data_IF_503579744881
#
_entry.id   IF_503579744881
#
_cell.length_a   1.000
_cell.length_b   1.000
_cell.length_c   1.000
_cell.angle_alpha   90.00
_cell.angle_beta   90.00
_cell.angle_gamma   90.00
#
_symmetry.space_group_name_H-M   'P 1'
#
loop_
_entity.id
_entity.type
_entity.pdbx_description
1 polymer ?
#
# COMPACT_ATOMS: atom_id res chain seq x y z
N UNK A 1 33.47 15.85 -10.94
CA UNK A 1 31.69 15.42 -11.15
C UNK A 1 31.48 14.07 -12.07
N UNK A 2 31.26 12.90 -10.51
CA UNK A 2 30.84 11.68 -11.37
C UNK A 2 29.77 11.49 -12.20
N UNK A 3 29.32 11.54 -13.40
CA UNK A 3 28.45 11.33 -14.48
C UNK A 3 27.40 10.55 -13.61
N UNK A 4 25.77 10.80 -13.63
CA UNK A 4 24.88 10.10 -13.25
C UNK A 4 25.13 8.78 -14.16
N UNK A 5 24.36 7.29 -13.54
CA UNK A 5 24.69 6.21 -14.30
C UNK A 5 23.45 6.12 -14.95
N UNK A 6 23.54 5.18 -15.76
CA UNK A 6 22.36 5.18 -16.80
C UNK A 6 20.92 4.64 -16.03
N UNK A 7 20.42 4.12 -14.86
CA UNK A 7 19.82 3.98 -13.92
C UNK A 7 19.00 5.46 -13.47
N UNK A 8 19.80 6.00 -13.18
CA UNK A 8 19.67 7.47 -12.50
C UNK A 8 18.77 8.31 -13.26
N UNK A 9 19.68 8.21 -14.51
CA UNK A 9 19.14 8.87 -15.99
C UNK A 9 17.63 8.59 -16.02
N UNK A 10 17.76 7.05 -16.43
CA UNK A 10 16.37 7.06 -16.28
C UNK A 10 14.99 7.47 -15.41
N UNK A 11 15.38 7.31 -14.17
CA UNK A 11 14.71 7.81 -13.39
C UNK A 11 14.68 9.10 -13.17
N UNK A 12 15.04 9.90 -13.63
CA UNK A 12 15.44 11.22 -14.01
C UNK A 12 14.03 11.73 -14.93
N UNK A 13 14.25 10.89 -15.89
CA UNK A 13 13.38 11.03 -17.27
C UNK A 13 12.32 10.70 -17.49
N UNK A 14 11.68 9.13 -16.34
CA UNK A 14 10.34 9.19 -15.69
C UNK A 14 9.69 9.95 -15.28
N UNK A 15 10.35 10.06 -14.41
CA UNK A 15 9.62 11.43 -13.59
C UNK A 15 9.52 12.64 -14.26
N UNK A 16 10.24 13.19 -14.92
CA UNK A 16 10.00 14.53 -15.42
C UNK A 16 8.55 13.48 -16.79
N UNK A 17 8.54 13.21 -17.04
CA UNK A 17 7.51 12.14 -17.88
C UNK A 17 5.72 12.29 -16.70
N UNK A 18 6.27 12.32 -15.89
CA UNK A 18 4.97 11.42 -14.52
C UNK A 18 5.05 12.87 -14.17
N UNK A 19 5.95 13.77 -13.87
CA UNK A 19 5.35 15.37 -13.96
C UNK A 19 4.60 16.39 -15.23
N UNK A 20 5.00 15.68 -15.98
CA UNK A 20 4.75 16.52 -17.14
C UNK A 20 2.90 15.55 -17.48
N UNK A 21 2.90 14.67 -16.70
CA UNK A 21 1.66 14.12 -16.65
C UNK A 21 0.60 14.43 -15.74
N UNK A 22 1.33 14.78 -14.25
CA UNK A 22 0.70 15.51 -13.07
C UNK A 22 0.31 16.94 -13.64
N UNK A 23 1.00 17.60 -14.52
CA UNK A 23 0.51 18.76 -14.44
C UNK A 23 0.03 19.42 -16.28
N UNK A 24 -0.38 18.34 -16.62
CA UNK A 24 -1.14 18.32 -18.17
C UNK A 24 -0.07 19.24 -19.14
N UNK A 25 1.33 18.92 -19.12
CA UNK A 25 2.32 19.41 -19.55
C UNK A 25 2.35 18.45 -21.24
N UNK A 26 2.11 18.61 -22.53
CA UNK A 26 2.34 17.78 -23.88
C UNK A 26 3.54 17.58 -24.10
N UNK A 27 4.49 19.20 -23.91
CA UNK A 27 5.59 19.58 -24.34
C UNK A 27 6.54 18.41 -23.44
N UNK A 28 6.19 19.20 -21.82
CA UNK A 28 7.43 17.79 -21.44
C UNK A 28 7.26 16.61 -21.45
N UNK A 29 6.50 16.06 -21.68
CA UNK A 29 6.57 14.70 -22.30
C UNK A 29 6.52 14.29 -23.80
N UNK A 30 6.51 15.10 -24.59
CA UNK A 30 6.50 15.00 -26.09
C UNK A 30 8.40 14.67 -26.24
N UNK A 31 8.86 15.49 -25.46
CA UNK A 31 10.35 16.17 -25.08
C UNK A 31 11.05 14.53 -24.96
N UNK A 32 10.60 14.20 -23.81
CA UNK A 32 11.23 13.18 -22.50
C UNK A 32 10.98 12.00 -23.51
N UNK A 33 9.79 11.46 -23.71
CA UNK A 33 9.21 10.26 -24.33
C UNK A 33 10.68 8.99 -24.82
N UNK A 34 11.05 10.30 -26.24
CA UNK A 34 11.60 9.53 -26.86
C UNK A 34 13.17 9.32 -26.20
N UNK A 35 13.73 9.89 -25.26
CA UNK A 35 14.40 9.76 -24.11
C UNK A 35 14.97 8.84 -23.33
N UNK A 36 13.29 8.42 -22.90
CA UNK A 36 12.99 6.83 -22.42
C UNK A 36 13.47 6.43 -23.19
N UNK A 37 13.12 6.13 -24.08
CA UNK A 37 13.08 4.82 -25.28
C UNK A 37 14.25 4.55 -25.34
N UNK A 38 15.49 5.56 -25.60
CA UNK A 38 16.74 5.11 -25.68
C UNK A 38 17.35 4.72 -24.68
N UNK A 39 17.28 5.30 -23.57
CA UNK A 39 17.54 4.55 -22.35
C UNK A 39 17.29 3.52 -21.73
N UNK A 40 16.35 2.90 -22.60
CA UNK A 40 15.60 1.65 -22.11
C UNK A 40 16.24 0.66 -22.98
N UNK A 41 16.36 1.41 -24.61
CA UNK A 41 17.09 0.34 -25.71
C UNK A 41 18.39 0.35 -24.86
N UNK A 42 19.03 0.95 -24.30
CA UNK A 42 20.89 1.49 -23.76
C UNK A 42 20.78 0.27 -22.89
N UNK A 43 19.45 -0.30 -22.12
CA UNK A 43 19.71 -0.63 -20.72
C UNK A 43 18.97 -1.99 -21.04
N UNK A 44 20.22 -3.22 -20.22
CA UNK A 44 19.84 -4.48 -20.10
C UNK A 44 18.63 -5.03 -19.71
N UNK A 45 18.40 -6.15 -20.87
CA UNK A 45 17.11 -7.00 -20.69
C UNK A 45 16.21 -6.68 -19.38
N UNK A 46 17.04 -6.63 -18.15
CA UNK A 46 15.54 -5.94 -17.25
C UNK A 46 14.79 -4.80 -17.36
N UNK A 47 15.36 -4.06 -18.04
CA UNK A 47 14.71 -2.72 -18.22
C UNK A 47 14.01 -2.56 -19.02
N UNK A 48 13.63 -3.85 -20.71
CA UNK A 48 12.66 -3.57 -21.49
C UNK A 48 11.89 -4.50 -20.68
N UNK A 49 11.49 -5.42 -19.39
CA UNK A 49 10.49 -6.10 -19.16
C UNK A 49 9.97 -4.65 -18.11
N UNK A 50 10.31 -3.71 -17.31
CA UNK A 50 10.10 -3.23 -16.53
C UNK A 50 9.78 -1.95 -17.10
N UNK A 51 10.37 -1.73 -18.07
CA UNK A 51 10.17 -0.37 -18.93
C UNK A 51 9.21 -0.83 -19.68
N UNK A 52 8.71 -1.62 -19.80
CA UNK A 52 6.83 -2.07 -21.10
C UNK A 52 5.90 -2.13 -20.05
N UNK A 53 6.65 -2.99 -18.75
CA UNK A 53 4.98 -3.10 -17.83
C UNK A 53 4.59 -1.21 -17.37
N UNK A 54 6.03 -0.47 -17.46
CA UNK A 54 5.77 0.81 -16.58
C UNK A 54 4.99 1.40 -17.98
N UNK A 55 5.66 1.48 -19.22
CA UNK A 55 4.96 1.66 -20.34
C UNK A 55 3.99 1.32 -20.80
N UNK A 56 3.25 0.01 -20.43
CA UNK A 56 1.88 -0.31 -20.30
C UNK A 56 0.78 0.40 -19.52
N UNK A 57 1.56 0.49 -18.44
CA UNK A 57 0.67 1.25 -16.96
C UNK A 57 0.59 2.78 -17.35
N UNK A 58 1.80 3.28 -18.02
CA UNK A 58 1.27 4.64 -18.77
C UNK A 58 0.97 5.24 -19.70
N UNK A 59 1.04 3.70 -20.76
CA UNK A 59 -0.22 3.51 -21.80
C UNK A 59 -1.44 3.40 -21.66
N UNK A 60 -2.01 2.97 -20.06
CA UNK A 60 -3.11 2.47 -19.77
C UNK A 60 -3.54 4.17 -18.80
N UNK A 61 -2.98 4.87 -18.07
CA UNK A 61 -3.15 6.23 -17.78
C UNK A 61 -2.99 7.34 -18.90
N UNK A 62 -2.48 6.90 -19.96
CA UNK A 62 -2.61 7.80 -21.13
C UNK A 62 -4.05 7.77 -21.92
N UNK A 63 -4.38 6.41 -22.39
CA UNK A 63 -5.33 6.75 -22.16
C UNK A 63 -6.51 6.46 -21.53
N UNK A 64 -6.68 6.57 -20.43
CA UNK A 64 -7.79 7.24 -19.67
C UNK A 64 -7.71 8.80 -19.42
N UNK A 65 -6.74 9.43 -19.22
CA UNK A 65 -6.94 10.61 -19.37
C UNK A 65 -7.04 11.83 -20.47
N UNK A 66 -6.69 11.20 -21.41
CA UNK A 66 -6.98 11.26 -22.96
C UNK A 66 -8.53 11.24 -23.35
N UNK A 67 -9.28 10.02 -22.35
CA UNK A 67 -11.17 9.17 -22.50
C UNK A 67 -11.42 10.76 -21.57
N UNK A 68 -10.65 11.00 -20.75
CA UNK A 68 -11.54 12.12 -19.73
C UNK A 68 -11.34 13.25 -20.58
N UNK A 69 -10.65 13.81 -20.84
CA UNK A 69 -10.56 14.78 -21.79
C UNK A 69 -11.00 14.61 -22.65
N UNK A 70 -11.16 13.98 -23.42
CA UNK A 70 -12.02 13.85 -24.41
C UNK A 70 -13.88 13.77 -24.55
N UNK A 71 -13.92 13.16 -23.33
CA UNK A 71 -15.48 13.13 -22.88
C UNK A 71 -15.88 14.68 -21.98
N UNK A 72 -14.92 15.55 -21.94
CA UNK A 72 -14.79 17.07 -21.44
C UNK A 72 -14.85 18.21 -22.93
N UNK A 73 -14.41 17.17 -23.97
CA UNK A 73 -14.39 18.08 -25.11
C UNK A 73 -15.80 17.75 -25.73
N UNK A 74 -15.93 16.54 -25.47
CA UNK A 74 -17.55 16.00 -26.20
C UNK A 74 -18.59 16.07 -24.89
N UNK A 75 -18.45 16.60 -24.30
CA UNK A 75 -20.14 17.00 -23.34
C UNK A 75 -20.13 18.57 -23.85
N UNK A 76 -19.23 19.33 -25.05
CA UNK A 76 -19.36 20.76 -25.09
C UNK A 76 -19.15 20.24 -26.77
N UNK A 77 -19.66 18.87 -27.60
CA UNK A 77 -19.84 18.79 -29.28
C UNK A 77 -21.13 17.71 -29.37
N UNK A 78 -22.15 18.47 -29.63
CA UNK A 78 -23.45 17.62 -30.06
C UNK A 78 -23.24 16.65 -31.33
N UNK A 79 -22.97 15.49 -31.92
CA UNK A 79 -23.65 15.45 -33.31
C UNK A 79 -22.41 13.22 -32.94
N UNK A 80 -23.30 12.88 -34.28
CA UNK A 80 -23.08 11.00 -34.62
C UNK A 80 -21.88 10.30 -34.95
N UNK A 81 -20.82 11.44 -35.22
CA UNK A 81 -19.28 10.90 -35.86
C UNK A 81 -18.81 10.08 -34.67
N UNK A 82 -19.03 10.22 -33.40
CA UNK A 82 -18.91 10.14 -31.66
C UNK A 82 -18.48 8.05 -32.05
N UNK A 83 -19.23 7.54 -32.34
CA UNK A 83 -18.97 6.12 -32.10
C UNK A 83 -17.79 5.44 -32.97
N UNK A 84 -17.74 5.95 -34.23
CA UNK A 84 -16.94 5.44 -35.49
C UNK A 84 -15.08 5.82 -35.16
N UNK A 85 -15.42 6.98 -34.13
CA UNK A 85 -13.87 7.53 -33.74
C UNK A 85 -13.56 6.45 -32.92
N UNK A 86 -14.11 6.65 -31.83
CA UNK A 86 -13.98 5.71 -30.23
C UNK A 86 -13.31 4.11 -30.78
N UNK A 87 -14.39 3.45 -31.85
CA UNK A 87 -13.82 2.20 -32.44
C UNK A 87 -12.83 2.03 -32.78
N UNK A 88 -12.41 2.82 -33.52
CA UNK A 88 -10.70 3.39 -34.38
C UNK A 88 -9.84 3.62 -33.57
N UNK A 89 -9.94 4.48 -32.29
CA UNK A 89 -8.85 4.56 -30.99
C UNK A 89 -9.06 3.37 -30.51
N UNK A 90 -10.13 2.82 -30.02
CA UNK A 90 -10.02 1.40 -29.16
C UNK A 90 -8.95 0.24 -30.09
N UNK A 91 -9.18 0.03 -31.50
CA UNK A 91 -8.49 -0.46 -32.27
C UNK A 91 -6.74 -0.20 -32.52
N UNK A 92 -6.83 0.87 -32.42
CA UNK A 92 -5.27 1.20 -32.59
C UNK A 92 -4.72 1.19 -30.99
N UNK A 93 -4.93 1.47 -30.30
CA UNK A 93 -4.32 0.80 -28.90
C UNK A 93 -4.51 -0.54 -28.77
N UNK A 94 -5.77 -1.09 -29.38
CA UNK A 94 -5.22 -2.65 -29.38
C UNK A 94 -4.09 -3.41 -30.43
N UNK A 95 -3.90 -2.91 -31.24
CA UNK A 95 -2.80 -3.05 -31.75
C UNK A 95 -1.48 -2.88 -31.52
N UNK A 96 -1.35 -1.86 -30.75
CA UNK A 96 -0.29 -1.39 -30.71
C UNK A 96 0.02 -2.65 -29.04
N UNK A 97 -1.32 -2.71 -28.38
CA UNK A 97 -1.38 -3.32 -27.05
C UNK A 97 -0.73 -5.00 -27.58
N UNK A 98 -1.23 -5.30 -28.85
CA UNK A 98 -0.75 -6.85 -30.08
C UNK A 98 0.33 -6.33 -30.16
N UNK A 99 1.10 -5.70 -30.18
CA UNK A 99 2.40 -5.67 -30.95
C UNK A 99 3.53 -5.09 -29.56
N UNK A 100 3.14 -4.96 -28.81
CA UNK A 100 4.09 -4.26 -27.34
C UNK A 100 3.59 -5.55 -26.02
N UNK A 101 2.87 -6.22 -25.87
CA UNK A 101 2.80 -7.25 -24.93
C UNK A 101 3.57 -8.04 -25.48
N UNK A 102 4.74 -8.23 -25.48
CA UNK A 102 5.22 -9.44 -24.33
C UNK A 102 4.86 -10.11 -23.49
N UNK A 103 3.99 -10.95 -23.92
CA UNK A 103 3.70 -11.96 -22.80
C UNK A 103 4.53 -12.20 -21.87
N UNK A 104 4.07 -11.74 -20.23
CA UNK A 104 4.87 -12.42 -19.54
C UNK A 104 5.72 -13.62 -19.40
N UNK A 105 4.96 -14.93 -20.28
CA UNK A 105 5.39 -16.03 -20.15
C UNK A 105 6.59 -16.37 -20.88
N UNK A 106 6.95 -15.48 -22.09
CA UNK A 106 8.23 -15.37 -22.64
C UNK A 106 9.60 -15.72 -21.68
N UNK A 107 9.37 -14.62 -20.89
CA UNK A 107 10.54 -14.99 -19.97
C UNK A 107 10.78 -15.26 -18.79
N UNK A 108 11.02 -16.71 -18.11
CA UNK A 108 11.49 -16.94 -16.91
C UNK A 108 12.83 -16.78 -16.77
N UNK A 109 12.62 -15.59 -16.54
CA UNK A 109 14.02 -14.92 -15.30
C UNK A 109 13.69 -15.02 -13.74
N UNK A 110 14.74 -15.63 -13.26
CA UNK A 110 15.03 -15.75 -11.87
C UNK A 110 14.75 -14.28 -11.19
N UNK A 111 15.05 -13.79 -11.72
CA UNK A 111 15.18 -12.15 -11.65
C UNK A 111 13.98 -11.22 -11.50
N UNK A 112 12.37 -12.01 -12.17
CA UNK A 112 11.44 -11.59 -12.21
C UNK A 112 10.75 -11.99 -10.60
N UNK A 113 11.14 -12.75 -10.28
CA UNK A 113 10.67 -13.05 -8.87
C UNK A 113 10.26 -11.93 -8.13
N UNK A 114 11.66 -11.41 -7.59
CA UNK A 114 11.94 -10.17 -6.78
C UNK A 114 10.71 -8.80 -7.15
N UNK A 115 10.59 -8.88 -8.21
CA UNK A 115 10.03 -7.80 -8.63
C UNK A 115 8.14 -7.94 -9.00
N UNK A 116 7.57 -9.21 -8.29
CA UNK A 116 6.80 -9.61 -8.55
C UNK A 116 5.25 -8.76 -7.87
N UNK A 117 5.79 -8.72 -6.61
CA UNK A 117 5.18 -7.74 -5.55
C UNK A 117 4.99 -6.77 -6.58
N UNK A 118 5.83 -5.70 -6.70
CA UNK A 118 5.80 -4.08 -7.46
C UNK A 118 4.99 -4.62 -8.74
N UNK A 119 4.99 -5.61 -9.50
CA UNK A 119 4.17 -6.17 -10.86
C UNK A 119 2.68 -6.15 -10.49
N UNK A 120 2.57 -6.60 -9.46
CA UNK A 120 1.23 -7.12 -9.16
C UNK A 120 -0.01 -6.10 -8.88
N UNK A 121 1.24 -4.93 -7.63
CA UNK A 121 0.36 -3.62 -7.61
C UNK A 121 0.07 -2.63 -8.81
N UNK A 122 1.13 -3.05 -9.68
CA UNK A 122 0.69 -1.73 -11.01
C UNK A 122 -0.16 -2.45 -11.66
N UNK A 123 -0.60 -4.07 -12.18
CA UNK A 123 -1.43 -4.57 -13.09
C UNK A 123 -2.94 -4.62 -11.88
N UNK A 124 -2.97 -4.81 -11.23
CA UNK A 124 -3.89 -5.00 -10.19
C UNK A 124 -4.82 -3.19 -9.78
N UNK A 125 -3.65 -2.05 -9.21
CA UNK A 125 -4.25 -0.68 -9.10
C UNK A 125 -4.36 -0.56 -10.15
N UNK A 126 -3.81 -0.41 -11.86
CA UNK A 126 -3.11 0.67 -12.52
C UNK A 126 -4.87 0.06 -13.71
N UNK A 127 -4.05 -1.43 -14.55
CA UNK A 127 -4.56 -2.07 -15.76
C UNK A 127 -5.76 -2.29 -14.61
N UNK A 128 -6.05 -3.31 -14.28
CA UNK A 128 -7.37 -4.13 -13.88
C UNK A 128 -8.16 -3.53 -13.79
N UNK A 129 -8.08 -2.38 -12.43
CA UNK A 129 -8.87 -0.86 -11.99
C UNK A 129 -9.28 -0.09 -12.90
N UNK A 130 -8.18 0.51 -13.38
CA UNK A 130 -8.80 1.69 -14.18
C UNK A 130 -8.59 1.21 -15.73
N UNK A 131 -7.89 0.56 -16.16
CA UNK A 131 -7.75 0.39 -17.54
C UNK A 131 -8.45 -1.11 -18.15
N UNK A 132 -9.10 -2.06 -16.95
CA UNK A 132 -9.96 -3.02 -17.63
C UNK A 132 -10.92 -2.74 -18.92
N UNK A 133 -11.62 -1.42 -19.32
CA UNK A 133 -12.14 -1.81 -20.53
C UNK A 133 -11.37 -1.72 -21.74
N UNK A 134 -9.98 -1.32 -21.49
CA UNK A 134 -9.08 -1.20 -23.00
C UNK A 134 -8.49 -2.52 -22.82
N UNK A 135 -8.08 -3.16 -21.43
CA UNK A 135 -7.11 -4.47 -22.01
C UNK A 135 -7.66 -5.43 -22.10
N UNK A 136 -9.06 -5.77 -21.83
CA UNK A 136 -9.93 -6.68 -21.91
C UNK A 136 -9.33 -7.72 -21.18
N UNK A 137 -9.67 -9.33 -21.50
CA UNK A 137 -9.23 -10.64 -20.82
C UNK A 137 -7.44 -10.50 -20.35
N UNK A 138 -6.77 -9.65 -21.17
CA UNK A 138 -4.83 -9.67 -21.41
C UNK A 138 -4.37 -9.30 -19.49
N UNK A 139 -5.60 -8.74 -18.93
CA UNK A 139 -4.78 -8.20 -17.47
C UNK A 139 -5.09 -9.69 -17.21
N UNK A 140 -6.23 -10.18 -17.09
CA UNK A 140 -6.51 -11.33 -16.41
C UNK A 140 -5.58 -12.33 -16.93
N UNK A 141 -4.84 -12.87 -18.07
CA UNK A 141 -3.88 -13.43 -18.43
C UNK A 141 -2.61 -12.98 -18.17
N UNK A 142 -2.11 -12.30 -17.79
CA UNK A 142 -0.93 -11.40 -17.27
C UNK A 142 -0.94 -11.86 -16.34
N UNK A 143 -2.08 -11.48 -15.31
CA UNK A 143 -2.03 -11.77 -13.80
C UNK A 143 -1.42 -13.69 -13.45
N UNK A 144 -2.50 -14.33 -14.39
CA UNK A 144 -2.29 -16.00 -14.16
C UNK A 144 -0.88 -15.90 -14.74
N UNK A 145 -0.45 -15.39 -15.98
CA UNK A 145 0.44 -15.90 -16.20
C UNK A 145 2.25 -15.73 -14.67
N UNK A 146 1.63 -14.55 -14.31
CA UNK A 146 2.71 -14.20 -12.70
C UNK A 146 2.45 -15.73 -12.27
N UNK A 147 1.77 -16.22 -12.09
CA UNK A 147 2.09 -17.86 -11.66
C UNK A 147 2.63 -18.43 -11.84
N UNK A 148 3.66 -18.29 -13.02
CA UNK A 148 4.79 -19.23 -13.46
C UNK A 148 6.28 -18.32 -12.27
N UNK A 149 6.21 -17.41 -11.94
CA UNK A 149 6.73 -17.29 -10.87
C UNK A 149 6.91 -17.45 -9.59
N UNK A 150 5.12 -18.52 -9.42
CA UNK A 150 5.68 -19.11 -7.94
C UNK A 150 6.08 -20.57 -7.78
N UNK A 151 5.98 -20.90 -6.37
CA UNK A 151 6.96 -21.97 -6.09
C UNK A 151 6.24 -23.20 -6.71
N UNK A 152 7.15 -24.51 -6.93
CA UNK A 152 5.94 -25.50 -7.89
C UNK A 152 5.08 -26.68 -6.78
N UNK A 153 5.63 -26.29 -5.54
CA UNK A 153 4.38 -26.62 -4.46
C UNK A 153 3.28 -26.28 -4.21
N UNK A 154 2.89 -25.44 -5.08
CA UNK A 154 1.34 -24.62 -5.45
C UNK A 154 1.09 -26.33 -6.51
N UNK A 155 1.82 -26.22 -6.90
CA UNK A 155 0.90 -27.26 -8.34
C UNK A 155 -0.26 -26.76 -8.72
N UNK A 156 -1.03 -27.77 -8.96
CA UNK A 156 -2.36 -27.43 -10.05
C UNK A 156 -3.56 -26.15 -9.32
N UNK A 157 -2.60 -25.33 -7.60
CA UNK A 157 -2.97 -24.64 -6.88
C UNK A 157 -3.04 -22.93 -7.89
N UNK A 158 -1.74 -23.10 -8.04
CA UNK A 158 -1.22 -21.80 -8.21
C UNK A 158 -2.17 -20.63 -9.27
N UNK A 159 -2.98 -20.73 -9.83
CA UNK A 159 -4.24 -20.89 -10.97
C UNK A 159 -5.91 -20.67 -10.10
N UNK A 160 -5.69 -21.29 -9.26
CA UNK A 160 -7.13 -21.07 -8.38
C UNK A 160 -6.81 -19.95 -7.23
N UNK A 161 -5.41 -20.13 -6.77
CA UNK A 161 -5.11 -18.22 -6.18
C UNK A 161 -5.08 -17.35 -6.80
N UNK A 162 -5.28 -17.40 -8.27
CA UNK A 162 -5.15 -16.11 -9.16
C UNK A 162 -6.62 -15.94 -9.05
N UNK A 163 -7.67 -16.78 -9.92
CA UNK A 163 -8.67 -17.10 -9.95
C UNK A 163 -9.20 -16.49 -8.65
N UNK A 164 -9.38 -17.31 -7.52
CA UNK A 164 -9.63 -16.80 -6.82
C UNK A 164 -9.34 -15.09 -5.89
N UNK A 165 -8.46 -14.87 -6.25
CA UNK A 165 -7.69 -13.57 -6.28
C UNK A 165 -8.99 -12.33 -6.97
N UNK A 166 -8.65 -12.95 -8.46
CA UNK A 166 -9.17 -11.83 -9.47
C UNK A 166 -11.29 -11.96 -9.07
N UNK A 167 -11.56 -12.74 -8.31
CA UNK A 167 -12.89 -12.98 -8.07
C UNK A 167 -13.45 -11.83 -7.09
N UNK A 168 -12.50 -12.44 -5.94
CA UNK A 168 -12.53 -11.76 -4.65
C UNK A 168 -12.41 -10.52 -4.77
N UNK A 169 -11.49 -9.35 -5.64
CA UNK A 169 -11.60 -8.52 -6.50
C UNK A 169 -12.81 -7.71 -6.94
N UNK A 170 -13.89 -8.41 -7.67
CA UNK A 170 -14.77 -8.26 -8.31
C UNK A 170 -14.34 -7.79 -9.82
N UNK A 171 -13.20 -8.43 -10.18
CA UNK A 171 -12.86 -7.78 -11.54
C UNK A 171 -13.71 -9.08 -12.45
N UNK A 172 -14.45 -7.90 -13.61
CA UNK A 172 -15.08 -8.70 -14.34
C UNK A 172 -14.80 -9.48 -15.46
N UNK A 173 -13.33 -9.61 -16.01
CA UNK A 173 -13.28 -10.33 -16.93
C UNK A 173 -12.31 -11.47 -16.45
N UNK A 174 -12.81 -12.35 -15.39
CA UNK A 174 -12.67 -13.70 -15.05
C UNK A 174 -14.17 -14.45 -16.20
N UNK A 175 -13.24 -15.75 -17.07
CA UNK A 175 -13.94 -16.16 -18.08
C UNK A 175 -15.17 -16.98 -16.64
N UNK A 176 -15.88 -17.29 -17.29
CA UNK A 176 -17.67 -17.92 -17.08
C UNK A 176 -17.07 -19.61 -16.78
N UNK A 177 -15.88 -20.49 -17.04
CA UNK A 177 -15.80 -21.21 -17.13
C UNK A 177 -14.76 -21.92 -16.00
N UNK A 178 -14.43 -20.29 -15.15
CA UNK A 178 -13.76 -20.53 -14.18
C UNK A 178 -14.52 -19.72 -13.33
N UNK A 179 -15.78 -19.42 -12.69
CA UNK A 179 -17.06 -19.30 -12.11
C UNK A 179 -17.54 -20.04 -11.94
N UNK A 180 -17.59 -21.79 -11.93
CA UNK A 180 -18.49 -22.68 -11.75
C UNK A 180 -18.24 -23.30 -10.10
N UNK A 181 -16.68 -22.73 -10.09
CA UNK A 181 -16.67 -23.48 -8.00
C UNK A 181 -17.45 -21.69 -7.54
N UNK A 182 -18.41 -22.18 -6.53
CA UNK A 182 -19.08 -20.68 -5.79
C UNK A 182 -17.22 -20.24 -4.60
N UNK A 183 -17.67 -18.50 -5.00
CA UNK A 183 -16.56 -18.27 -4.12
C UNK A 183 -16.43 -18.69 -2.51
N UNK A 184 -17.90 -18.81 -1.88
CA UNK A 184 -17.88 -19.41 -0.91
C UNK A 184 -17.11 -20.70 -0.17
N UNK A 185 -17.21 -21.17 -1.19
CA UNK A 185 -16.37 -22.77 -1.19
C UNK A 185 -14.93 -22.61 -1.72
N UNK A 186 -14.18 -21.93 -2.74
CA UNK A 186 -13.10 -21.75 -3.74
C UNK A 186 -12.50 -21.16 -2.48
N UNK A 187 -12.99 -19.80 -1.98
CA UNK A 187 -11.37 -19.70 -1.21
C UNK A 187 -11.25 -20.06 0.17
N UNK A 188 -12.27 -20.70 0.70
CA UNK A 188 -11.60 -21.64 2.08
C UNK A 188 -10.35 -22.83 1.48
N UNK A 189 -11.16 -23.57 0.24
CA UNK A 189 -10.40 -24.77 -0.45
C UNK A 189 -8.76 -23.79 -0.55
N UNK A 190 -8.60 -22.66 -1.31
CA UNK A 190 -7.38 -22.18 -1.24
C UNK A 190 -6.63 -21.83 -0.65
N UNK A 191 -7.34 -21.09 0.88
CA UNK A 191 -6.88 -20.53 2.09
C UNK A 191 -5.63 -21.54 2.65
N UNK A 192 -6.87 -22.83 3.37
CA UNK A 192 -6.61 -24.49 3.62
C UNK A 192 -5.03 -24.80 3.09
N UNK A 193 -5.04 -25.21 1.63
CA UNK A 193 -3.99 -25.07 1.00
C UNK A 193 -2.72 -24.69 0.91
N UNK A 194 -3.05 -23.01 0.98
CA UNK A 194 -1.60 -21.96 0.96
C UNK A 194 -1.46 -22.20 2.45
N UNK A 195 -2.35 -22.14 3.69
CA UNK A 195 -1.92 -22.36 5.04
C UNK A 195 -1.02 -24.05 5.41
N UNK A 196 -2.08 -24.80 4.94
CA UNK A 196 -0.56 -26.14 5.42
C UNK A 196 0.71 -25.99 4.26
N UNK A 197 0.57 -25.45 3.50
CA UNK A 197 1.74 -25.56 2.70
C UNK A 197 2.78 -24.67 3.70
N UNK A 198 2.33 -23.44 4.11
CA UNK A 198 3.37 -22.59 4.54
C UNK A 198 3.88 -22.60 5.95
N UNK A 199 2.89 -23.58 6.62
CA UNK A 199 2.84 -24.72 8.01
C UNK A 199 4.17 -25.40 7.54
N UNK A 200 4.36 -26.16 6.65
CA UNK A 200 5.72 -27.14 6.29
C UNK A 200 6.72 -26.41 5.90
N UNK A 201 6.84 -25.50 5.47
CA UNK A 201 7.85 -24.37 5.18
C UNK A 201 7.49 -22.86 4.63
N UNK A 202 7.89 -21.57 4.83
CA UNK A 202 7.38 -20.25 4.46
C UNK A 202 7.56 -20.40 2.50
N UNK A 203 7.06 -19.84 1.85
CA UNK A 203 7.01 -19.39 0.83
C UNK A 203 7.73 -18.41 0.30
N UNK A 204 8.59 -18.38 -0.94
CA UNK A 204 9.35 -17.32 -1.31
C UNK A 204 8.71 -15.58 -1.54
N UNK A 205 9.11 -15.17 -1.46
CA UNK A 205 8.73 -13.54 -1.90
C UNK A 205 7.97 -13.78 -3.05
N UNK A 206 7.88 -14.18 -3.88
CA UNK A 206 7.04 -14.37 -5.05
C UNK A 206 5.67 -14.77 -5.32
N UNK A 207 5.95 -16.01 -4.41
CA UNK A 207 5.12 -17.03 -4.41
C UNK A 207 3.65 -16.20 -3.29
N UNK A 208 4.58 -15.75 -2.18
CA UNK A 208 3.78 -15.24 -1.17
C UNK A 208 3.04 -13.31 -1.93
N UNK A 209 3.58 -13.00 -2.17
CA UNK A 209 3.28 -11.88 -2.73
C UNK A 209 2.07 -12.39 -4.26
N UNK A 210 2.62 -12.84 -4.99
CA UNK A 210 1.00 -13.55 -5.70
C UNK A 210 -0.18 -13.84 -4.69
N UNK A 211 -0.19 -14.55 -4.01
CA UNK A 211 -1.12 -14.94 -2.97
C UNK A 211 -1.88 -13.84 -2.35
N UNK A 212 -0.66 -12.89 -1.99
CA UNK A 212 -0.85 -11.58 -1.15
C UNK A 212 -2.45 -10.99 -1.12
N UNK A 213 -2.46 -10.43 -2.71
CA UNK A 213 -4.12 -9.99 -2.43
C UNK A 213 -4.89 -10.68 -2.67
N UNK A 214 -5.41 -12.28 -2.46
CA UNK A 214 -6.53 -12.38 -1.97
C UNK A 214 -6.12 -12.47 -0.43
N UNK A 215 -5.24 -12.67 0.51
CA UNK A 215 -4.98 -12.66 1.50
C UNK A 215 -5.34 -11.28 2.21
N UNK A 216 -4.68 -10.38 1.53
CA UNK A 216 -5.64 -8.48 1.37
C UNK A 216 -6.82 -8.47 1.86
N UNK A 217 -7.50 -9.06 0.40
CA UNK A 217 -9.09 -9.08 0.95
C UNK A 217 -9.98 -9.73 1.98
N UNK A 218 -9.22 -10.83 2.02
CA UNK A 218 -10.27 -11.13 3.12
C UNK A 218 -9.85 -10.52 4.57
N UNK A 219 -8.43 -10.07 4.66
CA UNK A 219 -8.98 -9.34 6.24
C UNK A 219 -9.69 -8.01 5.91
N UNK A 220 -9.32 -7.30 4.88
CA UNK A 220 -10.09 -6.22 4.22
C UNK A 220 -11.85 -6.07 4.76
N UNK A 221 -12.21 -7.46 3.47
CA UNK A 221 -13.26 -7.45 4.25
C UNK A 221 -14.10 -8.48 5.00
N UNK A 222 -13.37 -8.89 5.78
CA UNK A 222 -13.88 -9.31 7.31
C UNK A 222 -13.89 -10.92 6.74
N UNK A 223 -13.72 -11.89 5.78
CA UNK A 223 -14.07 -12.65 5.23
C UNK A 223 -14.91 -11.99 3.46
N UNK A 224 -14.09 -13.27 2.76
CA UNK A 224 -15.29 -12.99 1.54
C UNK A 224 -15.63 -14.41 1.16
N UNK A 225 -16.97 -13.28 0.44
CA UNK A 225 -18.48 -14.27 0.36
C UNK A 225 -18.87 -15.30 1.56
N UNK A 226 -18.26 -15.15 2.68
CA UNK A 226 -18.60 -15.90 4.27
C UNK A 226 -20.53 -15.90 4.14
N UNK A 227 -21.07 -16.66 4.34
CA UNK A 227 -22.16 -17.02 4.81
C UNK A 227 -23.10 -15.95 6.02
N UNK A 228 -24.15 -15.55 6.15
CA UNK A 228 -24.65 -15.05 7.26
C UNK A 228 -24.41 -15.79 8.53
N UNK A 229 -23.81 -16.99 8.59
CA UNK A 229 -23.72 -17.76 9.93
C UNK A 229 -22.96 -17.43 10.76
N UNK A 230 -23.52 -15.92 11.55
CA UNK A 230 -22.88 -15.12 12.95
C UNK A 230 -21.40 -15.09 12.97
N UNK A 231 -20.69 -14.93 11.64
CA UNK A 231 -19.33 -14.78 11.18
C UNK A 231 -18.50 -15.60 11.43
N UNK A 232 -18.96 -17.06 11.42
CA UNK A 232 -18.36 -18.10 11.93
C UNK A 232 -16.86 -18.36 10.73
N UNK A 233 -17.68 -18.54 9.52
CA UNK A 233 -16.62 -18.56 8.18
C UNK A 233 -15.85 -17.62 8.02
N UNK A 234 -16.44 -16.58 8.41
CA UNK A 234 -15.63 -15.36 7.89
C UNK A 234 -14.29 -15.32 9.00
N UNK A 235 -14.66 -15.13 10.14
CA UNK A 235 -13.55 -15.94 11.26
C UNK A 235 -12.51 -17.03 10.66
N UNK A 236 -13.09 -18.25 10.09
CA UNK A 236 -12.28 -18.79 10.33
C UNK A 236 -11.30 -18.50 8.90
N UNK A 237 -11.59 -18.16 7.73
CA UNK A 237 -10.86 -17.34 6.78
C UNK A 237 -9.95 -16.60 6.85
N UNK A 238 -10.51 -15.64 8.38
CA UNK A 238 -9.18 -14.61 8.82
C UNK A 238 -8.52 -15.25 9.62
N UNK A 239 -8.70 -16.32 10.29
CA UNK A 239 -7.69 -17.03 10.91
C UNK A 239 -6.76 -17.67 9.91
N UNK A 240 -6.79 -18.20 8.94
CA UNK A 240 -6.53 -19.12 8.26
C UNK A 240 -5.33 -18.01 7.79
N UNK A 241 -5.74 -16.68 7.35
CA UNK A 241 -5.08 -16.14 6.67
C UNK A 241 -3.72 -15.55 7.66
N UNK A 242 -4.08 -14.78 9.10
CA UNK A 242 -3.44 -14.40 9.72
C UNK A 242 -2.26 -15.47 10.28
N UNK A 243 -2.77 -16.82 10.00
CA UNK A 243 -1.44 -18.55 10.25
C UNK A 243 -0.67 -18.12 9.02
N UNK A 244 -1.15 -17.61 7.70
CA UNK A 244 -0.38 -18.12 6.73
C UNK A 244 0.80 -16.77 6.77
N UNK A 245 0.35 -15.39 7.48
CA UNK A 245 1.27 -14.34 7.87
C UNK A 245 2.12 -14.72 8.46
N UNK A 246 1.73 -15.32 9.56
CA UNK A 246 2.37 -15.76 10.50
C UNK A 246 3.48 -16.67 10.74
N UNK A 247 3.21 -17.66 9.50
CA UNK A 247 4.26 -18.48 9.22
C UNK A 247 5.70 -17.85 7.97
N UNK A 248 5.24 -16.97 8.05
CA UNK A 248 6.08 -16.16 6.84
C UNK A 248 6.78 -15.13 7.58
N UNK A 249 6.37 -15.01 9.30
CA UNK A 249 7.03 -13.64 9.65
C UNK A 249 8.57 -13.41 9.75
N UNK A 250 9.31 -14.44 9.54
CA UNK A 250 11.05 -14.56 9.45
C UNK A 250 11.11 -13.92 7.97
N UNK A 251 10.90 -14.34 7.22
CA UNK A 251 10.92 -13.98 5.77
C UNK A 251 10.65 -12.77 4.84
N UNK A 252 9.96 -11.90 6.18
CA UNK A 252 9.95 -10.46 6.04
C UNK A 252 11.08 -9.91 5.95
N UNK A 253 11.79 -10.61 6.86
CA UNK A 253 13.28 -9.57 6.67
C UNK A 253 13.59 -9.18 5.03
N UNK A 254 13.23 -9.82 4.22
CA UNK A 254 13.41 -9.64 2.71
C UNK A 254 12.37 -8.87 2.08
N UNK A 255 13.11 -7.78 1.67
CA UNK A 255 12.58 -6.84 1.38
C UNK A 255 11.62 -6.69 -0.22
N UNK A 256 11.28 -8.09 -1.08
CA UNK A 256 10.66 -8.15 -1.85
C UNK A 256 9.35 -8.62 -1.54
N UNK A 257 8.98 -8.98 -0.68
CA UNK A 257 7.69 -9.35 0.23
C UNK A 257 6.79 -8.20 0.53
N UNK A 258 5.30 -7.93 0.11
CA UNK A 258 4.85 -6.58 0.41
C UNK A 258 4.83 -6.23 1.95
N UNK A 259 5.86 -6.01 2.33
CA UNK A 259 5.56 -5.73 3.99
C UNK A 259 4.80 -4.52 4.15
N UNK A 260 4.87 -3.46 3.71
CA UNK A 260 4.23 -2.17 4.09
C UNK A 260 2.48 -2.44 4.13
N UNK A 261 2.38 -3.23 2.87
CA UNK A 261 0.79 -3.31 2.75
C UNK A 261 0.46 -4.78 3.50
N UNK A 262 1.30 -5.46 3.95
CA UNK A 262 1.12 -6.36 5.18
C UNK A 262 0.74 -5.87 6.44
N UNK A 263 1.40 -4.55 6.52
CA UNK A 263 1.59 -4.31 8.05
C UNK A 263 0.21 -3.28 8.01
N UNK A 264 -0.56 -2.83 7.19
CA UNK A 264 -1.75 -1.96 6.96
C UNK A 264 -2.95 -3.32 6.90
N UNK A 265 -2.68 -4.25 6.32
CA UNK A 265 -3.90 -5.29 6.12
C UNK A 265 -4.04 -5.87 7.67
N UNK A 266 -3.17 -6.16 8.12
CA UNK A 266 -3.00 -6.69 9.65
C UNK A 266 -3.70 -5.41 10.72
N UNK A 267 -3.48 -4.57 10.67
CA UNK A 267 -3.72 -3.65 11.25
C UNK A 267 -5.13 -3.29 10.99
N UNK A 268 -5.87 -3.39 9.82
CA UNK A 268 -7.01 -3.13 9.33
C UNK A 268 -7.66 -4.43 10.16
N UNK A 269 -7.31 -5.53 10.20
CA UNK A 269 -7.74 -6.47 11.17
C UNK A 269 -7.97 -6.42 12.48
N UNK A 270 -6.69 -5.62 12.64
CA UNK A 270 -6.88 -5.55 14.56
C UNK A 270 -7.85 -4.59 15.08
N UNK A 271 -8.23 -3.82 14.47
CA UNK A 271 -9.03 -2.68 14.30
C UNK A 271 -10.87 -2.82 14.25
N UNK A 272 -11.42 -3.87 13.13
CA UNK A 272 -11.85 -4.18 12.74
C UNK A 272 -12.48 -5.76 13.15
N UNK A 273 -11.94 -6.92 13.25
CA UNK A 273 -12.18 -7.62 14.12
C UNK A 273 -11.71 -8.42 15.24
N UNK A 274 -12.95 -8.36 16.35
CA UNK A 274 -12.17 -7.97 17.81
C UNK A 274 -11.96 -9.50 17.97
N UNK A 275 -12.65 -10.98 17.56
CA UNK A 275 -12.20 -12.36 18.26
C UNK A 275 -10.78 -12.55 17.59
N UNK A 276 -9.86 -12.22 16.29
CA UNK A 276 -9.00 -12.64 16.33
C UNK A 276 -7.84 -11.14 16.54
N UNK A 277 -8.55 -10.44 17.54
CA UNK A 277 -7.32 -9.06 17.39
C UNK A 277 -6.39 -9.86 17.95
N UNK A 278 -5.87 -10.03 18.98
CA UNK A 278 -4.61 -10.68 19.66
C UNK A 278 -3.86 -11.33 18.97
N UNK A 279 -4.62 -12.34 17.91
CA UNK A 279 -3.85 -13.18 17.27
C UNK A 279 -3.02 -12.28 16.16
N UNK A 280 -3.66 -11.24 15.41
CA UNK A 280 -3.11 -10.16 14.61
C UNK A 280 -2.52 -8.93 15.48
N UNK A 281 -2.54 -8.72 16.65
CA UNK A 281 -1.84 -8.02 17.50
C UNK A 281 -0.20 -8.98 17.52
N UNK A 282 -0.37 -10.12 17.29
CA UNK A 282 1.20 -10.65 17.80
C UNK A 282 1.80 -10.71 16.29
N UNK A 283 1.26 -11.30 14.99
CA UNK A 283 1.24 -10.93 13.86
C UNK A 283 2.09 -9.48 13.80
N UNK A 284 1.70 -8.47 13.69
CA UNK A 284 1.85 -7.23 13.53
C UNK A 284 3.33 -6.92 14.64
N UNK A 285 3.71 -7.83 15.51
CA UNK A 285 4.76 -7.43 16.10
C UNK A 285 6.01 -7.67 15.55
N UNK A 286 5.28 -9.44 15.58
CA UNK A 286 6.09 -10.33 14.90
C UNK A 286 7.35 -9.94 13.68
N UNK A 287 6.33 -9.35 12.93
CA UNK A 287 6.50 -8.42 11.47
C UNK A 287 7.52 -7.13 12.02
N UNK A 288 6.88 -6.40 12.75
CA UNK A 288 8.07 -5.44 13.44
C UNK A 288 8.90 -6.17 13.47
N UNK A 289 9.68 -6.88 14.26
CA UNK A 289 10.47 -7.85 14.27
C UNK A 289 11.85 -8.15 13.36
N UNK A 290 10.81 -8.94 12.12
CA UNK A 290 11.15 -9.43 11.26
C UNK A 290 12.10 -8.31 10.28
N UNK A 291 11.55 -6.68 10.61
CA UNK A 291 11.97 -5.61 9.18
C UNK A 291 12.90 -5.05 9.67
N UNK A 292 13.34 -5.14 11.01
CA UNK A 292 13.77 -4.53 11.89
C UNK A 292 15.35 -3.58 11.57
N UNK A 293 16.04 -4.94 10.74
CA UNK A 293 17.56 -4.28 10.46
C UNK A 293 17.80 -3.82 9.20
N UNK A 294 16.34 -3.13 8.40
CA UNK A 294 16.22 -3.00 7.06
C UNK A 294 14.57 -2.47 6.64
N UNK A 295 13.97 -1.89 7.89
CA UNK A 295 13.26 -1.13 7.91
C UNK A 295 12.94 0.00 7.37
N UNK A 296 11.76 0.07 5.92
CA UNK A 296 11.92 1.69 5.43
C UNK A 296 10.97 2.32 6.37
N UNK A 297 11.19 3.88 5.40
CA UNK A 297 10.51 5.19 5.70
C UNK A 297 9.13 4.69 6.03
N UNK A 298 8.32 4.09 5.19
CA UNK A 298 6.46 3.75 4.77
C UNK A 298 6.71 3.03 5.88
N UNK A 299 7.07 1.89 6.41
CA UNK A 299 6.91 0.92 6.75
C UNK A 299 7.05 1.64 9.02
N UNK A 300 7.97 2.27 8.99
CA UNK A 300 7.93 3.33 10.15
C UNK A 300 6.81 4.10 9.98
N UNK A 301 6.32 4.41 8.71
CA UNK A 301 5.16 5.45 9.28
C UNK A 301 3.75 4.40 9.45
N UNK A 302 3.42 4.05 8.66
CA UNK A 302 2.43 3.01 8.64
C UNK A 302 2.05 2.84 10.09
N UNK A 303 3.07 2.53 11.24
CA UNK A 303 3.26 2.05 12.61
C UNK A 303 2.77 2.43 13.23
N UNK A 304 3.97 4.41 13.24
CA UNK A 304 3.36 5.35 13.88
C UNK A 304 1.94 5.97 14.07
N UNK A 305 1.67 6.20 12.99
CA UNK A 305 0.41 6.31 12.32
C UNK A 305 -0.85 5.18 13.66
N UNK A 306 -0.53 4.34 13.22
CA UNK A 306 -1.12 3.11 13.95
C UNK A 306 -0.92 3.54 15.41
N UNK A 307 -0.14 4.39 16.18
CA UNK A 307 0.17 4.92 17.56
C UNK A 307 -1.53 5.88 17.64
N UNK A 308 -2.11 6.55 16.86
CA UNK A 308 -2.99 7.39 16.69
C UNK A 308 -4.57 6.65 16.54
N UNK A 309 -4.72 5.45 16.79
CA UNK A 309 -5.84 4.75 16.12
C UNK A 309 -6.95 4.99 17.17
N UNK A 310 -8.19 4.10 17.36
CA UNK A 310 -9.04 4.22 18.01
C UNK A 310 -8.97 2.34 18.55
N UNK A 311 -9.11 2.47 20.01
CA UNK A 311 -8.60 1.13 20.35
C UNK A 311 -7.31 1.25 21.12
N UNK A 312 -7.33 0.72 22.35
CA UNK A 312 -6.18 0.55 23.14
C UNK A 312 -4.91 -0.88 22.82
N UNK A 313 -5.76 -1.73 21.78
CA UNK A 313 -4.96 -2.73 21.77
C UNK A 313 -3.93 -2.53 20.30
N UNK A 314 -4.78 -2.15 19.22
CA UNK A 314 -4.07 -1.59 17.81
C UNK A 314 -2.93 -0.81 18.42
N UNK A 315 -2.87 0.27 19.05
CA UNK A 315 -2.25 1.71 19.30
C UNK A 315 -0.63 0.28 20.23
N UNK A 316 -1.20 -0.30 21.21
CA UNK A 316 -0.18 -1.26 22.05
C UNK A 316 0.80 -1.88 21.05
N UNK A 317 0.07 -2.79 20.50
CA UNK A 317 0.34 -3.52 18.63
C UNK A 317 1.59 -2.98 18.11
N UNK A 318 1.33 -1.44 17.75
CA UNK A 318 2.00 -0.85 17.06
C UNK A 318 3.53 -0.27 17.85
N UNK A 319 2.77 0.16 19.14
CA UNK A 319 3.89 0.62 20.19
C UNK A 319 4.88 -0.48 20.35
N UNK A 320 4.74 -1.57 20.27
CA UNK A 320 5.64 -3.17 20.64
C UNK A 320 6.06 -3.64 19.18
N UNK A 321 5.22 -3.39 18.04
CA UNK A 321 6.22 -3.49 16.58
C UNK A 321 7.27 -2.68 16.68
N UNK A 322 7.08 -1.31 16.75
CA UNK A 322 7.95 -0.20 16.82
C UNK A 322 9.39 -0.25 17.67
N UNK A 323 9.35 -1.20 18.46
CA UNK A 323 10.27 -1.36 19.71
C UNK A 323 11.96 -1.91 19.23
N UNK A 324 12.10 -2.43 18.01
CA UNK A 324 13.23 -2.46 17.65
C UNK A 324 13.81 -1.47 16.72
N UNK A 325 12.94 -0.36 16.47
CA UNK A 325 13.72 0.32 15.24
C UNK A 325 14.57 1.37 15.62
N UNK A 326 15.36 1.90 14.46
CA UNK A 326 15.96 2.50 14.78
C UNK A 326 15.46 4.05 13.96
N UNK A 327 15.11 5.18 14.91
CA UNK A 327 14.43 6.13 14.63
C UNK A 327 15.24 7.42 14.89
N UNK A 328 16.36 7.43 15.29
CA UNK A 328 17.12 8.04 14.93
C UNK A 328 17.05 9.05 13.95
N UNK A 329 16.55 8.81 13.31
CA UNK A 329 16.56 9.95 11.28
C UNK A 329 15.29 10.57 11.43
N UNK A 330 14.82 10.53 12.96
CA UNK A 330 13.00 11.01 12.65
C UNK A 330 13.20 12.35 13.20
N UNK A 331 14.09 12.95 14.24
CA UNK A 331 14.57 14.31 14.98
C UNK A 331 12.98 14.49 16.28
N UNK A 332 11.93 14.44 15.68
CA UNK A 332 10.84 15.17 15.90
C UNK A 332 9.37 13.82 15.35
N UNK A 333 8.49 13.34 16.39
CA UNK A 333 7.63 13.22 15.91
C UNK A 333 5.97 13.54 16.41
N UNK A 334 5.33 14.19 15.46
CA UNK A 334 3.88 14.40 16.79
C UNK A 334 3.10 13.70 17.20
N UNK A 335 3.10 12.37 16.28
CA UNK A 335 2.42 10.77 16.99
C UNK A 335 2.83 9.94 18.10
N UNK A 336 3.97 10.17 17.91
CA UNK A 336 4.79 9.50 19.18
C UNK A 336 4.62 10.27 20.19
N UNK A 337 5.14 11.81 20.37
CA UNK A 337 4.46 12.84 21.44
C UNK A 337 3.42 12.51 22.04
N UNK A 338 2.39 12.62 21.16
CA UNK A 338 0.60 11.80 21.55
C UNK A 338 0.77 11.29 22.16
N UNK A 339 1.61 9.84 21.72
CA UNK A 339 1.37 8.50 22.26
C UNK A 339 2.23 8.80 23.75
N UNK A 340 3.61 9.19 24.06
CA UNK A 340 3.65 9.16 25.59
C UNK A 340 2.91 9.71 26.17
N UNK A 341 1.54 10.26 25.66
CA UNK A 341 0.72 11.19 26.67
C UNK A 341 -0.63 10.45 26.42
N UNK A 342 -0.43 8.84 26.30
CA UNK A 342 -1.95 8.10 26.31
C UNK A 342 -2.36 7.95 28.00
N UNK A 343 -3.64 7.87 28.01
CA UNK A 343 -4.29 7.20 28.62
C UNK A 343 -4.30 6.22 29.37
N UNK A 344 -4.01 4.74 28.73
CA UNK A 344 -3.39 4.04 29.08
C UNK A 344 -1.50 3.98 29.22
N UNK A 345 -1.53 3.71 30.74
CA UNK A 345 -0.46 3.47 31.02
C UNK A 345 0.43 3.01 30.27
N UNK A 346 0.23 1.68 29.78
CA UNK A 346 1.15 0.78 29.30
C UNK A 346 1.63 0.93 27.41
N UNK A 347 0.83 2.04 27.21
CA UNK A 347 1.11 2.51 25.95
C UNK A 347 1.88 3.87 26.17
N UNK A 348 1.44 4.70 27.04
CA UNK A 348 2.19 5.70 27.35
C UNK A 348 3.99 5.31 28.04
N UNK A 349 4.14 4.09 28.45
CA UNK A 349 5.59 3.55 28.60
C UNK A 349 6.52 3.26 27.53
N UNK A 350 5.46 2.50 26.79
CA UNK A 350 6.47 1.94 25.61
C UNK A 350 6.88 2.87 24.66
N UNK A 351 5.73 4.57 24.40
CA UNK A 351 5.73 5.51 23.45
C UNK A 351 7.44 6.31 24.24
N UNK A 352 7.12 6.11 25.13
CA UNK A 352 8.42 7.19 25.78
C UNK A 352 9.47 6.36 25.74
N UNK A 353 10.02 4.82 25.87
CA UNK A 353 10.58 4.37 25.60
C UNK A 353 11.11 4.38 24.15
N UNK A 354 10.33 4.50 23.11
CA UNK A 354 10.86 4.44 21.74
C UNK A 354 11.17 6.23 21.61
N UNK A 355 10.27 6.89 22.33
CA UNK A 355 10.58 7.92 22.42
C UNK A 355 12.46 8.52 22.67
N UNK A 356 12.61 8.39 24.15
CA UNK A 356 14.07 8.39 25.07
C UNK A 356 14.87 8.04 24.38
N UNK A 357 14.90 6.83 23.49
CA UNK A 357 15.79 5.28 23.11
C UNK A 357 16.60 5.89 21.87
N UNK A 358 15.52 6.66 20.95
CA UNK A 358 15.52 7.02 19.86
C UNK A 358 16.33 8.97 19.85
N UNK A 359 16.21 9.22 20.80
CA UNK A 359 16.32 10.80 21.00
C UNK A 359 15.59 11.73 21.05
N UNK A 360 14.82 11.74 20.58
CA UNK A 360 13.94 12.17 19.74
C UNK A 360 13.15 13.65 20.99
N UNK A 361 13.14 14.68 20.18
CA UNK A 361 12.50 16.02 20.85
C UNK A 361 11.84 17.05 20.45
N UNK A 362 10.75 17.87 21.15
CA UNK A 362 10.06 18.93 20.83
C UNK A 362 11.29 19.89 20.05
N UNK A 363 10.38 20.35 18.45
CA UNK A 363 11.03 21.57 18.14
C UNK A 363 10.59 22.84 18.63
N UNK A 364 11.81 23.54 18.60
CA UNK A 364 11.25 25.52 18.85
C UNK A 364 9.61 25.61 18.50
N UNK A 365 9.35 25.53 17.38
CA UNK A 365 8.23 25.95 16.69
C UNK A 365 6.88 24.55 16.38
N UNK A 366 6.96 24.19 17.35
CA UNK A 366 6.00 22.65 17.65
C UNK A 366 4.82 23.10 17.97
N UNK A 367 4.54 24.43 18.50
CA UNK A 367 3.22 24.83 18.45
C UNK A 367 2.06 24.77 17.06
N UNK A 368 3.35 25.39 15.92
CA UNK A 368 2.15 25.44 14.66
C UNK A 368 2.30 23.83 13.86
N UNK A 369 3.64 23.46 14.19
CA UNK A 369 3.67 22.06 13.55
C UNK A 369 2.30 21.02 14.72
N UNK A 370 2.26 21.31 15.99
CA UNK A 370 1.36 20.41 16.10
C UNK A 370 -0.53 20.78 16.18
N UNK A 371 -0.46 21.93 15.63
CA UNK A 371 -2.02 22.62 15.59
C UNK A 371 -2.22 21.93 13.73
N UNK A 372 -1.47 21.47 13.07
CA UNK A 372 -1.46 21.19 11.79
C UNK A 372 -2.19 19.33 11.51
N UNK A 373 -1.46 18.67 12.76
CA UNK A 373 -1.55 17.20 12.95
C UNK A 373 -2.74 16.90 13.90
N UNK A 374 -2.95 17.92 14.73
CA UNK A 374 -4.64 17.65 15.06
C UNK A 374 -5.77 18.16 14.62
N UNK A 375 -5.25 18.97 13.29
CA UNK A 375 -6.65 18.97 13.02
C UNK A 375 -6.52 18.36 11.31
N UNK A 376 -5.92 17.55 11.10
CA UNK A 376 -5.78 16.43 9.75
C UNK A 376 -6.13 14.86 10.64
N UNK A 377 -6.28 14.69 11.28
CA UNK A 377 -6.52 13.33 11.84
C UNK A 377 -7.20 12.93 12.90
N UNK A 378 -7.79 13.21 13.92
CA UNK A 378 -8.77 13.46 14.84
C UNK A 378 -9.58 14.20 15.09
N UNK A 379 -10.71 14.23 15.33
CA UNK A 379 -12.41 14.44 15.57
C UNK A 379 -12.69 14.32 17.10
N UNK A 380 -11.41 14.05 17.97
CA UNK A 380 -11.62 13.53 19.52
C UNK A 380 -11.14 14.61 20.31
N UNK A 381 -11.89 14.27 21.94
CA UNK A 381 -11.19 15.02 22.78
C UNK A 381 -9.57 14.96 23.35
N UNK A 382 -9.01 13.85 22.67
CA UNK A 382 -7.87 13.91 22.96
C UNK A 382 -7.01 15.40 22.31
N UNK A 383 -7.77 15.80 21.39
CA UNK A 383 -6.92 17.58 20.93
C UNK A 383 -7.20 18.78 21.63
N UNK A 384 -8.10 18.29 23.08
CA UNK A 384 -8.13 19.38 24.04
C UNK A 384 -7.49 19.18 25.17
N UNK A 385 -7.03 18.10 25.50
CA UNK A 385 -5.93 17.50 26.25
C UNK A 385 -4.50 17.78 26.01
N UNK A 386 -4.56 17.13 24.42
CA UNK A 386 -2.91 17.75 24.05
C UNK A 386 -3.18 19.26 24.16
N UNK A 387 -4.14 20.22 23.99
CA UNK A 387 -4.07 21.41 23.56
C UNK A 387 -4.27 22.10 24.58
N UNK A 388 -4.17 21.41 25.78
CA UNK A 388 -4.11 21.83 27.50
C UNK A 388 -2.88 21.65 28.22
N UNK A 389 -2.06 20.85 27.67
CA UNK A 389 -0.76 20.17 27.79
C UNK A 389 0.34 21.19 27.32
N UNK A 390 0.06 21.84 25.90
CA UNK A 390 0.57 22.21 24.94
C UNK A 390 0.75 24.04 25.87
N UNK A 391 -0.51 24.06 26.53
CA UNK A 391 -0.75 25.36 26.88
C UNK A 391 0.24 25.32 28.37
N UNK A 392 0.58 24.53 29.03
CA UNK A 392 1.20 24.28 30.34
C UNK A 392 3.15 23.87 29.85
N UNK A 393 3.21 23.71 28.84
CA UNK A 393 4.76 23.68 28.55
C UNK A 393 5.23 24.58 28.25
N UNK A 394 4.57 25.32 27.15
CA UNK A 394 5.04 26.76 26.39
C UNK A 394 5.44 27.70 27.48
N UNK A 395 5.02 27.60 28.70
CA UNK A 395 5.04 28.15 30.21
C UNK A 395 6.19 28.33 30.46
N UNK A 396 6.65 26.72 30.51
CA UNK A 396 8.13 26.16 31.47
C UNK A 396 9.38 26.08 30.84
N UNK A 397 9.25 25.80 29.35
CA UNK A 397 10.55 25.91 28.39
C UNK A 397 11.02 28.11 28.67
N UNK A 398 10.34 28.86 28.91
CA UNK A 398 10.90 30.30 28.90
C UNK A 398 11.68 30.17 30.50
N UNK A 399 12.87 29.90 30.50
CA UNK A 399 13.72 30.52 31.52
C UNK A 399 14.24 31.19 31.49
N UNK A 400 13.51 32.95 30.85
CA UNK A 400 14.03 33.85 31.00
C UNK A 400 12.87 34.77 30.87
N UNK A 401 11.83 35.32 31.25
CA UNK A 401 11.23 36.21 31.30
C UNK A 401 10.54 36.85 32.32
N UNK A 402 10.98 37.69 33.18
CA UNK A 402 9.91 38.63 34.38
C UNK A 402 9.64 39.59 33.90
N UNK A 403 8.03 39.84 34.60
CA UNK A 403 7.06 41.01 34.50
C UNK A 403 6.50 41.49 33.15
N UNK A 404 5.51 40.83 33.29
CA UNK A 404 3.97 42.00 33.51
C UNK A 404 2.92 41.27 34.03
N UNK A 405 2.42 41.67 34.95
CA UNK A 405 1.19 41.17 36.17
C UNK A 405 0.93 42.71 36.11
N UNK A 406 0.28 43.72 35.49
CA UNK A 406 -0.23 44.81 35.52
C UNK A 406 -1.25 45.84 34.69
N UNK A 407 -2.66 46.05 35.17
CA UNK A 407 -3.54 46.26 34.70
C UNK A 407 -4.38 45.93 33.30
N UNK A 408 -5.36 45.38 33.31
CA UNK A 408 -6.71 46.22 33.74
C UNK A 408 -7.69 45.54 34.32
N UNK A 409 -8.27 46.10 35.32
CA UNK A 409 -9.39 45.79 35.74
C UNK A 409 -11.00 46.31 35.37
N UNK A 410 -11.89 45.88 35.52
CA UNK A 410 -13.51 46.43 35.35
C UNK A 410 -13.90 45.80 33.92
N UNK A 411 -15.20 45.49 34.83
CA UNK A 411 -16.61 45.76 33.66
C UNK A 411 -17.32 44.35 33.79
N UNK A 412 -18.70 44.21 34.28
CA UNK A 412 -20.08 44.17 34.53
C UNK A 412 -20.89 43.37 33.66
N UNK A 413 -22.04 42.67 33.57
CA UNK A 413 -23.11 43.06 34.44
C UNK A 413 -23.82 41.39 34.36
N UNK A 414 -24.17 40.62 34.93
CA UNK A 414 -25.23 40.87 36.46
C UNK A 414 -25.58 39.48 37.08
#
# INVERSE_FOLDING_TARGET
MKTPGLGSRIDIVLTLIRQGFFFGDNGLITENLPKAERFIEEGGDWLKTVGALLLDALSTFIATELNKRLRKSLANKKGGATATLLKQAQALVRAQLDKEAISLASVNVPELRMYVSSILSLLLEGAMCQGSRLIGSRAFEAYLDLAKCCSARLDTFHKWVGVATLRSLGIASVPEELQAEQLSSLVPHVLYRLRSLSEQTPFDAATFSYAFPLLAQVLLKGGVDAGQDDGVEALEQITLVLDIIKFHCSEFSDAAFPRTATMEHVLHAIRHQPRPSKEASSVLIDLGEAVQSNVTRDEVRVLIDGTLLQGVYVRNACLQAIQPFDLTDLDWSPQLWIACHNDDKQNARLANHAWEDNGLDVPEDFLDKAQQCLLCKTSTRKSLKAKRLFGREGEGSGHAARAVEGTIDAGMST
#
